data_IF_127283473446
#
_entry.id   IF_127283473446
#
_cell.length_a   1.000
_cell.length_b   1.000
_cell.length_c   1.000
_cell.angle_alpha   90.00
_cell.angle_beta   90.00
_cell.angle_gamma   90.00
#
_symmetry.space_group_name_H-M   'P 1'
#
loop_
_entity.id
_entity.type
_entity.pdbx_description
1 polymer ?
#
# COMPACT_ATOMS: atom_id res chain seq x y z
N UNK A 1 2.91 38.37 23.08
CA UNK A 1 1.86 37.28 22.69
C UNK A 1 0.35 36.94 22.85
N UNK A 2 0.12 37.00 24.23
CA UNK A 2 -0.81 36.84 24.52
C UNK A 2 -2.16 37.57 24.48
N UNK A 3 -1.87 38.82 24.90
CA UNK A 3 -2.51 39.99 24.24
C UNK A 3 -3.01 40.27 22.53
N UNK A 4 -2.29 39.63 22.40
CA UNK A 4 -2.55 40.14 20.46
C UNK A 4 -3.24 38.71 20.09
N UNK A 5 -3.48 38.20 20.52
CA UNK A 5 -4.35 36.77 20.70
C UNK A 5 -5.87 37.51 21.12
N UNK A 6 -5.98 37.58 22.03
CA UNK A 6 -7.07 38.11 22.78
C UNK A 6 -7.84 39.06 22.46
N UNK A 7 -7.23 40.48 21.46
CA UNK A 7 -7.43 41.23 20.82
C UNK A 7 -8.10 40.42 19.71
N UNK A 8 -7.07 39.63 19.01
CA UNK A 8 -8.00 39.36 17.66
C UNK A 8 -9.27 38.45 17.85
N UNK A 9 -9.23 37.62 19.06
CA UNK A 9 -10.34 37.19 19.42
C UNK A 9 -11.48 37.92 19.93
N UNK A 10 -11.41 39.09 20.01
CA UNK A 10 -12.36 39.95 20.87
C UNK A 10 -12.93 40.79 19.40
N UNK A 11 -12.20 40.99 18.64
CA UNK A 11 -12.56 41.62 16.92
C UNK A 11 -13.70 40.63 16.36
N UNK A 12 -12.88 39.10 16.37
CA UNK A 12 -13.56 38.21 15.65
C UNK A 12 -15.31 38.10 16.67
N UNK A 13 -15.19 38.33 17.68
CA UNK A 13 -16.79 38.24 18.55
C UNK A 13 -17.61 39.81 18.19
N UNK A 14 -17.00 40.67 18.10
CA UNK A 14 -17.74 42.07 18.38
C UNK A 14 -19.07 41.75 17.57
N UNK A 15 -18.75 41.12 16.27
CA UNK A 15 -20.31 40.93 15.06
C UNK A 15 -21.39 39.37 15.83
N UNK A 16 -21.25 39.14 16.32
CA UNK A 16 -21.46 37.76 16.86
C UNK A 16 -22.93 37.79 17.12
N UNK A 17 -24.39 37.08 16.67
CA UNK A 17 -25.60 37.44 16.66
C UNK A 17 -25.54 36.60 18.47
N UNK A 18 -26.73 36.81 19.30
CA UNK A 18 -26.83 36.76 20.03
C UNK A 18 -27.53 35.57 20.35
N UNK A 19 -28.35 35.15 19.75
CA UNK A 19 -29.01 33.99 19.15
C UNK A 19 -28.33 32.62 18.97
N UNK A 20 -28.69 31.71 19.83
CA UNK A 20 -27.75 30.24 19.55
C UNK A 20 -27.81 29.63 18.24
N UNK A 21 -28.70 29.36 17.67
CA UNK A 21 -29.18 28.86 16.20
C UNK A 21 -28.49 29.90 15.23
N UNK A 22 -28.21 31.32 15.33
CA UNK A 22 -28.09 32.38 14.14
C UNK A 22 -26.73 32.21 14.79
N UNK A 23 -25.90 31.94 15.73
CA UNK A 23 -24.59 32.39 16.02
C UNK A 23 -24.10 30.74 15.06
N UNK A 24 -24.09 29.74 15.30
CA UNK A 24 -23.97 28.54 14.57
C UNK A 24 -24.02 29.23 12.63
N UNK A 25 -25.02 29.12 12.63
CA UNK A 25 -25.38 29.57 10.94
C UNK A 25 -24.35 30.97 10.65
N UNK A 26 -23.91 31.22 11.39
CA UNK A 26 -22.99 32.54 11.41
C UNK A 26 -21.64 32.10 10.96
N UNK A 27 -21.12 31.28 11.81
CA UNK A 27 -20.02 30.60 12.10
C UNK A 27 -19.92 29.64 10.47
N UNK A 28 -20.56 28.84 10.05
CA UNK A 28 -20.69 27.89 8.96
C UNK A 28 -21.08 28.84 7.58
N UNK A 29 -21.12 30.12 7.83
CA UNK A 29 -21.03 31.09 6.61
C UNK A 29 -19.69 30.64 5.64
N UNK A 30 -19.80 30.83 4.63
CA UNK A 30 -18.67 30.24 3.74
C UNK A 30 -17.56 31.49 3.58
N UNK A 31 -18.04 32.34 3.44
CA UNK A 31 -17.17 33.56 3.48
C UNK A 31 -16.22 33.69 5.11
N UNK A 32 -16.47 33.01 5.92
CA UNK A 32 -15.97 33.17 6.93
C UNK A 32 -15.27 31.91 7.37
N UNK A 33 -15.73 30.89 6.87
CA UNK A 33 -15.24 29.74 6.51
C UNK A 33 -13.85 29.72 6.32
N UNK A 34 -13.77 30.06 4.60
CA UNK A 34 -12.27 30.25 4.07
C UNK A 34 -11.71 31.81 4.57
N UNK A 35 -12.02 32.60 5.17
CA UNK A 35 -10.94 33.70 5.74
C UNK A 35 -10.42 32.61 7.20
N UNK A 36 -11.05 31.90 7.79
CA UNK A 36 -11.00 31.19 8.55
C UNK A 36 -9.89 29.96 8.24
N UNK A 37 -9.78 29.54 7.73
CA UNK A 37 -9.17 28.06 7.23
C UNK A 37 -8.01 28.61 5.98
N UNK A 38 -7.75 29.52 5.63
CA UNK A 38 -6.79 30.19 4.58
C UNK A 38 -5.82 31.05 5.86
N UNK A 39 -6.46 31.35 7.10
CA UNK A 39 -5.38 32.52 8.34
C UNK A 39 -4.59 31.14 9.09
N UNK A 40 -3.49 31.99 9.92
CA UNK A 40 -2.81 31.11 10.28
C UNK A 40 -3.16 30.62 11.78
N UNK A 41 -4.02 30.86 12.19
CA UNK A 41 -4.90 30.02 12.89
C UNK A 41 -5.51 28.39 12.66
N UNK A 42 -5.85 28.97 11.37
CA UNK A 42 -7.26 27.66 10.36
C UNK A 42 -5.69 26.60 9.81
N UNK A 43 -5.00 26.91 9.98
CA UNK A 43 -3.47 26.70 9.03
C UNK A 43 -3.27 25.13 10.28
N UNK A 44 -3.04 26.09 11.36
CA UNK A 44 -2.54 25.45 12.95
C UNK A 44 -3.44 24.48 13.00
N UNK A 45 -4.77 24.69 12.70
CA UNK A 45 -6.30 23.67 12.94
C UNK A 45 -5.93 22.41 12.25
N UNK A 46 -5.83 22.73 10.70
CA UNK A 46 -5.75 21.59 9.68
C UNK A 46 -4.59 21.31 10.08
N UNK A 47 -3.71 21.14 10.48
CA UNK A 47 -2.54 20.77 10.32
C UNK A 47 -2.96 19.43 11.81
N UNK A 48 -3.04 19.90 12.80
CA UNK A 48 -3.69 19.18 14.07
C UNK A 48 -5.21 17.78 13.48
N UNK A 49 -5.66 18.59 12.78
CA UNK A 49 -6.95 17.65 12.37
C UNK A 49 -5.93 17.03 11.14
N UNK A 50 -5.29 17.08 10.47
CA UNK A 50 -4.35 16.20 9.22
C UNK A 50 -3.12 14.90 10.31
N UNK A 51 -3.24 15.60 11.36
CA UNK A 51 -2.27 14.90 12.33
C UNK A 51 -3.20 13.20 12.78
N UNK A 52 -3.88 14.14 13.52
CA UNK A 52 -5.74 13.08 14.26
C UNK A 52 -5.60 12.31 13.24
N UNK A 53 -6.07 12.10 11.50
CA UNK A 53 -6.50 11.54 10.46
C UNK A 53 -5.58 10.48 10.35
N UNK A 54 -4.25 11.16 10.09
CA UNK A 54 -3.15 9.98 10.09
C UNK A 54 -3.18 8.89 11.38
N UNK A 55 -3.04 9.58 12.52
CA UNK A 55 -3.29 8.45 13.40
C UNK A 55 -4.13 7.66 13.32
N UNK A 56 -5.75 7.85 13.35
CA UNK A 56 -6.37 7.09 13.05
C UNK A 56 -6.74 6.10 12.22
N UNK A 57 -6.20 6.74 10.98
CA UNK A 57 -6.07 5.87 9.60
C UNK A 57 -5.00 4.90 9.83
N UNK A 58 -4.07 5.02 10.64
CA UNK A 58 -2.53 4.11 11.09
C UNK A 58 -3.29 3.04 11.72
N UNK A 59 -3.83 3.43 12.92
CA UNK A 59 -4.27 2.66 13.89
C UNK A 59 -5.83 1.81 13.34
N UNK A 60 -6.48 2.66 12.27
CA UNK A 60 -7.61 1.27 11.42
C UNK A 60 -6.56 0.37 10.50
N UNK A 61 -5.63 0.60 10.11
CA UNK A 61 -4.68 -0.08 9.19
C UNK A 61 -4.32 -1.22 10.00
N UNK A 62 -3.44 -0.94 11.42
CA UNK A 62 -3.41 -2.33 12.41
C UNK A 62 -4.60 -3.03 12.73
N UNK A 63 -5.80 -2.60 12.87
CA UNK A 63 -6.76 -3.53 13.14
C UNK A 63 -7.09 -4.24 12.38
N UNK A 64 -7.41 -3.55 10.79
CA UNK A 64 -7.73 -4.17 9.79
C UNK A 64 -6.90 -5.57 9.10
N UNK A 65 -4.73 -5.09 9.43
CA UNK A 65 -3.95 -6.21 9.58
C UNK A 65 -4.51 -6.92 10.61
N UNK A 66 -4.57 -6.93 11.67
CA UNK A 66 -4.84 -7.44 13.63
C UNK A 66 -6.05 -8.95 13.00
N UNK A 67 -6.76 -8.23 11.97
CA UNK A 67 -8.31 -8.87 11.77
C UNK A 67 -7.62 -10.23 10.92
N UNK A 68 -7.22 -9.87 10.08
CA UNK A 68 -7.17 -10.78 8.56
C UNK A 68 -5.75 -11.16 8.48
N UNK A 69 -4.74 -11.03 9.43
CA UNK A 69 -3.34 -11.57 10.10
C UNK A 69 -3.85 -13.24 9.65
N UNK A 70 -4.99 -13.44 10.47
CA UNK A 70 -4.92 -15.04 10.59
C UNK A 70 -5.52 -15.47 9.26
N UNK A 71 -5.90 -15.40 8.12
CA UNK A 71 -6.69 -15.89 6.73
C UNK A 71 -5.27 -15.51 6.21
N UNK A 72 -4.14 -14.98 6.07
CA UNK A 72 -2.79 -15.33 5.89
C UNK A 72 -1.98 -16.53 5.74
N UNK A 73 -1.88 -17.15 4.77
CA UNK A 73 -1.38 -18.41 4.58
C UNK A 73 0.08 -18.13 5.07
N UNK A 74 0.75 -18.92 5.65
CA UNK A 74 1.83 -19.02 6.62
C UNK A 74 3.24 -19.11 5.02
N UNK A 75 3.99 -17.59 4.77
CA UNK A 75 5.01 -17.65 3.81
C UNK A 75 5.76 -19.02 3.73
N UNK A 76 6.08 -19.86 4.65
CA UNK A 76 7.01 -20.57 4.61
C UNK A 76 6.12 -21.82 3.78
N UNK A 77 5.00 -21.68 2.98
CA UNK A 77 4.45 -22.67 2.48
C UNK A 77 4.42 -22.02 0.81
N UNK A 78 5.98 -21.67 0.38
CA UNK A 78 5.85 -21.43 -1.01
C UNK A 78 6.28 -22.33 -2.04
N UNK A 79 6.45 -23.60 -1.42
CA UNK A 79 5.95 -25.13 -1.93
C UNK A 79 4.55 -24.43 -3.01
N UNK A 80 5.26 -23.74 -3.95
CA UNK A 80 3.59 -23.56 -5.39
C UNK A 80 3.17 -24.80 -5.80
N UNK A 81 2.74 -25.34 -4.27
CA UNK A 81 1.53 -26.15 -4.93
C UNK A 81 0.42 -26.37 -6.58
N UNK A 82 0.61 -25.07 -6.52
CA UNK A 82 -0.59 -24.97 -7.71
C UNK A 82 -0.34 -24.42 -8.76
N UNK A 83 1.46 -24.26 -8.87
CA UNK A 83 1.55 -24.46 -10.46
C UNK A 83 1.32 -25.59 -11.30
N UNK A 84 -0.37 -24.76 -11.72
CA UNK A 84 -0.74 -25.59 -12.71
C UNK A 84 -0.23 -26.58 -13.69
N UNK A 85 0.60 -27.56 -13.76
CA UNK A 85 1.72 -28.40 -13.83
C UNK A 85 0.58 -29.63 -14.93
N UNK A 86 1.47 -30.24 -15.60
CA UNK A 86 1.27 -31.31 -16.85
C UNK A 86 1.36 -32.25 -16.13
N UNK A 87 0.34 -33.01 -16.43
CA UNK A 87 0.08 -34.67 -15.21
C UNK A 87 1.61 -35.15 -16.25
N UNK A 88 2.22 -35.94 -15.52
CA UNK A 88 3.13 -36.97 -15.91
C UNK A 88 2.85 -38.46 -15.66
N UNK A 89 2.33 -38.88 -16.74
CA UNK A 89 2.34 -40.50 -16.52
C UNK A 89 3.54 -41.91 -16.79
N UNK A 90 3.63 -42.22 -16.20
CA UNK A 90 5.21 -42.93 -16.16
C UNK A 90 5.01 -44.69 -16.27
N UNK A 91 6.26 -45.39 -16.72
CA UNK A 91 6.01 -47.18 -17.08
C UNK A 91 5.99 -47.32 -15.42
N UNK A 92 5.46 -48.54 -15.19
CA UNK A 92 5.65 -49.82 -13.30
C UNK A 92 6.63 -48.85 -12.76
N UNK A 93 7.62 -48.76 -13.26
CA UNK A 93 8.96 -48.80 -12.44
C UNK A 93 9.61 -47.13 -12.38
N UNK A 94 8.39 -46.54 -13.09
CA UNK A 94 8.23 -44.62 -12.40
C UNK A 94 9.30 -44.18 -12.90
N UNK A 95 10.17 -44.93 -13.92
CA UNK A 95 11.59 -44.31 -14.46
C UNK A 95 11.40 -43.81 -15.96
N UNK A 96 10.35 -44.25 -16.48
CA UNK A 96 10.01 -43.85 -17.99
C UNK A 96 8.79 -42.88 -17.98
N UNK A 97 9.11 -42.10 -18.46
CA UNK A 97 7.98 -41.01 -18.60
C UNK A 97 7.05 -41.58 -20.27
N UNK A 98 5.90 -41.87 -20.36
CA UNK A 98 4.95 -42.37 -21.22
C UNK A 98 4.36 -41.14 -21.80
N UNK A 99 3.70 -40.70 -21.00
CA UNK A 99 2.95 -39.29 -21.57
C UNK A 99 2.71 -38.48 -20.61
N UNK A 100 2.44 -37.25 -20.93
CA UNK A 100 1.94 -35.69 -20.33
C UNK A 100 1.23 -35.26 -20.73
N UNK A 101 0.38 -35.08 -19.81
CA UNK A 101 -1.31 -34.43 -20.33
C UNK A 101 -1.15 -32.69 -19.91
N UNK A 102 -1.64 -31.67 -20.33
CA UNK A 102 -1.58 -30.17 -20.16
C UNK A 102 -2.34 -29.41 -21.04
N UNK A 103 -2.93 -28.73 -20.54
CA UNK A 103 -4.01 -27.78 -20.85
C UNK A 103 -3.11 -27.24 -22.24
N UNK A 104 -3.10 -25.34 -22.22
CA UNK A 104 -2.37 -24.92 -23.20
C UNK A 104 -1.13 -24.59 -23.35
N UNK A 105 -0.18 -25.09 -22.28
CA UNK A 105 1.09 -24.73 -22.27
C UNK A 105 1.44 -26.13 -21.35
N UNK A 106 2.58 -26.90 -21.86
CA UNK A 106 3.62 -28.03 -21.63
C UNK A 106 4.49 -27.36 -19.97
N UNK A 107 4.18 -27.41 -19.24
CA UNK A 107 5.17 -27.18 -17.61
C UNK A 107 5.58 -27.98 -17.02
N UNK A 108 7.29 -28.01 -17.69
CA UNK A 108 8.39 -29.38 -16.66
C UNK A 108 8.88 -28.89 -15.41
N UNK A 109 8.88 -28.64 -14.34
CA UNK A 109 9.13 -27.96 -13.45
C UNK A 109 10.47 -28.41 -12.94
N UNK A 110 11.63 -27.77 -12.75
CA UNK A 110 13.21 -28.14 -12.81
C UNK A 110 13.00 -27.66 -10.53
N UNK A 111 13.59 -29.11 -10.19
CA UNK A 111 13.16 -29.34 -8.74
C UNK A 111 14.73 -28.39 -8.21
N UNK A 112 15.72 -28.10 -8.58
CA UNK A 112 16.77 -27.32 -8.17
C UNK A 112 17.32 -26.02 -9.25
N UNK A 113 17.54 -24.91 -8.72
CA UNK A 113 18.08 -24.08 -9.43
C UNK A 113 19.78 -24.35 -10.26
N UNK A 114 20.44 -25.34 -9.52
CA UNK A 114 21.49 -26.00 -9.69
C UNK A 114 21.31 -26.51 -11.06
N UNK A 115 19.90 -27.03 -11.40
CA UNK A 115 19.67 -28.06 -12.76
C UNK A 115 19.88 -27.23 -13.53
N UNK A 116 19.13 -25.62 -13.64
CA UNK A 116 19.08 -24.81 -14.89
C UNK A 116 20.87 -24.42 -14.78
N UNK A 117 21.10 -23.85 -16.45
CA UNK A 117 22.31 -23.99 -16.69
C UNK A 117 23.37 -22.30 -16.47
N UNK A 118 23.89 -22.16 -15.60
CA UNK A 118 24.28 -20.46 -15.58
C UNK A 118 23.81 -19.85 -16.80
N UNK A 119 24.09 -20.31 -17.65
CA UNK A 119 23.83 -18.94 -19.13
C UNK A 119 22.42 -18.93 -19.30
N UNK A 120 21.62 -19.93 -19.01
CA UNK A 120 19.92 -19.80 -19.53
C UNK A 120 20.18 -18.32 -18.10
N UNK A 121 20.13 -18.53 -17.11
CA UNK A 121 20.29 -17.42 -15.81
C UNK A 121 20.27 -16.27 -16.15
N UNK A 122 21.99 -16.39 -16.53
CA UNK A 122 22.61 -14.89 -16.96
C UNK A 122 21.81 -14.12 -17.70
N UNK A 123 20.93 -14.88 -18.95
CA UNK A 123 20.66 -14.45 -20.46
C UNK A 123 19.16 -14.09 -19.93
N UNK A 124 18.52 -14.72 -18.89
CA UNK A 124 17.13 -14.26 -18.73
C UNK A 124 17.13 -13.05 -17.87
N UNK A 125 18.12 -12.88 -16.99
CA UNK A 125 18.66 -11.56 -15.74
C UNK A 125 18.65 -10.83 -16.96
N UNK A 126 19.57 -10.76 -17.64
CA UNK A 126 20.31 -9.65 -18.45
C UNK A 126 19.23 -9.39 -19.28
N UNK A 127 17.94 -9.93 -19.80
CA UNK A 127 16.88 -9.15 -21.04
C UNK A 127 15.84 -8.78 -20.21
N UNK A 128 15.20 -9.40 -18.36
CA UNK A 128 13.91 -9.07 -18.04
C UNK A 128 14.59 -8.17 -16.91
N UNK A 129 15.97 -8.15 -16.01
CA UNK A 129 15.85 -7.28 -15.11
C UNK A 129 17.57 -7.14 -14.77
N UNK A 130 18.44 -6.78 -15.90
CA UNK A 130 20.02 -7.13 -15.30
C UNK A 130 20.45 -6.91 -14.14
N UNK A 131 20.01 -5.98 -13.25
CA UNK A 131 20.14 -5.55 -12.18
C UNK A 131 19.15 -6.51 -10.79
N UNK A 132 18.78 -7.62 -11.23
CA UNK A 132 17.83 -8.29 -10.04
C UNK A 132 18.78 -8.43 -8.97
N UNK A 133 19.93 -9.13 -9.19
CA UNK A 133 20.58 -9.58 -7.66
C UNK A 133 21.38 -8.07 -6.76
N UNK A 134 21.26 -7.18 -7.15
CA UNK A 134 21.53 -5.96 -7.24
C UNK A 134 20.82 -5.17 -5.75
N UNK A 135 19.48 -5.13 -6.73
CA UNK A 135 18.55 -4.43 -6.00
C UNK A 135 17.41 -5.20 -5.03
N UNK A 136 16.87 -4.38 -3.21
CA UNK A 136 16.22 -5.13 -3.08
C UNK A 136 14.94 -5.15 -3.04
N UNK A 137 14.59 -5.14 -4.29
CA UNK A 137 13.38 -5.79 -4.54
C UNK A 137 12.81 -5.03 -5.35
N UNK A 138 12.52 -3.32 -5.37
CA UNK A 138 12.37 -2.57 -6.97
C UNK A 138 13.70 -1.90 -7.51
N UNK A 139 13.52 -1.40 -8.70
CA UNK A 139 14.97 -0.74 -9.31
C UNK A 139 14.03 0.55 -9.73
N UNK A 140 14.34 1.49 -8.26
CA UNK A 140 13.71 3.09 -8.51
C UNK A 140 13.97 3.35 -9.47
N UNK A 141 15.32 3.65 -10.45
CA UNK A 141 16.05 4.15 -11.41
C UNK A 141 15.08 3.43 -12.94
N UNK A 142 14.97 2.20 -12.86
CA UNK A 142 14.20 1.70 -13.65
C UNK A 142 12.75 2.59 -13.46
N UNK A 143 11.90 2.47 -12.85
CA UNK A 143 10.70 3.26 -12.39
C UNK A 143 10.61 4.35 -12.80
N UNK A 144 11.94 5.48 -12.54
CA UNK A 144 11.51 6.48 -12.80
C UNK A 144 11.77 7.01 -13.88
N UNK A 145 12.48 6.01 -15.30
CA UNK A 145 12.99 6.65 -16.62
C UNK A 145 11.62 6.56 -17.80
#
# INVERSE_FOLDING_TARGET
MRQAKSLRKVNRLRGLPKSRIKRLAWRLHPKRLYAYWFSRDGGITALKIAGILILVMFVATLGVFAYFRKDLKSITDISGSNLGGSISYYDSSGQTLLWQDYNAVKRVPVTNSKDISPYIKDATVAIEDKDFYNHRGFDVRGIAR
#
